data_IF_766067185325
#
_entry.id   IF_766067185325
#
_cell.length_a   1.000
_cell.length_b   1.000
_cell.length_c   1.000
_cell.angle_alpha   90.00
_cell.angle_beta   90.00
_cell.angle_gamma   90.00
#
_symmetry.space_group_name_H-M   'P 1'
#
loop_
_entity.id
_entity.type
_entity.pdbx_description
1 polymer ?
#
# COMPACT_ATOMS: atom_id res chain seq x y z
N UNK A 1 20.99 -22.77 5.30
CA UNK A 1 20.74 -21.35 5.02
C UNK A 1 19.36 -21.00 4.78
N UNK A 2 19.29 -20.20 5.70
CA UNK A 2 17.53 -19.86 5.81
C UNK A 2 17.06 -18.91 4.02
N UNK A 3 15.72 -19.42 4.04
CA UNK A 3 15.12 -19.09 2.81
C UNK A 3 15.58 -17.45 2.50
N UNK A 4 15.32 -16.89 3.42
CA UNK A 4 15.25 -14.92 3.50
C UNK A 4 16.31 -14.71 3.27
N UNK A 5 17.79 -15.08 3.60
CA UNK A 5 18.88 -14.82 2.72
C UNK A 5 19.57 -15.58 2.12
N UNK A 6 19.15 -16.07 1.33
CA UNK A 6 19.17 -17.08 -0.22
C UNK A 6 18.49 -15.76 -1.15
N UNK A 7 17.17 -15.19 -0.73
CA UNK A 7 16.52 -14.29 -1.84
C UNK A 7 17.38 -12.73 -1.17
N UNK A 8 17.93 -12.30 0.10
CA UNK A 8 18.78 -11.41 0.25
C UNK A 8 20.05 -11.22 -0.93
N UNK A 9 20.76 -12.19 -0.64
CA UNK A 9 21.85 -12.29 -1.64
C UNK A 9 21.00 -11.99 -3.34
N UNK A 10 19.74 -12.57 -3.73
CA UNK A 10 20.09 -12.78 -4.67
C UNK A 10 19.47 -11.27 -5.15
N UNK A 11 18.97 -10.10 -4.41
CA UNK A 11 18.63 -9.40 -4.49
C UNK A 11 19.82 -8.41 -4.81
N UNK A 12 20.63 -8.60 -3.79
CA UNK A 12 22.22 -7.77 -3.62
C UNK A 12 22.91 -8.08 -5.21
N UNK A 13 22.95 -8.97 -5.61
CA UNK A 13 23.16 -9.40 -6.93
C UNK A 13 23.11 -8.82 -8.17
N UNK A 14 21.50 -9.14 -7.74
CA UNK A 14 20.52 -8.34 -9.13
C UNK A 14 20.91 -6.95 -9.23
N UNK A 15 21.45 -6.04 -7.64
CA UNK A 15 21.34 -4.82 -7.10
C UNK A 15 19.78 -3.92 -7.16
N UNK A 16 18.77 -4.61 -6.84
CA UNK A 16 17.93 -4.94 -6.55
C UNK A 16 17.47 -4.28 -4.80
N UNK A 17 16.92 -3.03 -4.60
CA UNK A 17 16.92 -2.46 -3.48
C UNK A 17 15.57 -3.05 -2.80
N UNK A 18 15.94 -3.31 -1.32
CA UNK A 18 14.25 -4.25 -0.82
C UNK A 18 14.23 -3.47 0.55
N UNK A 19 14.01 -2.11 0.80
CA UNK A 19 14.24 -1.26 1.92
C UNK A 19 12.20 -2.05 1.59
N UNK A 20 11.70 -1.51 3.56
CA UNK A 20 10.42 -1.89 3.84
C UNK A 20 9.03 -1.72 2.84
N UNK A 21 8.87 -0.43 1.95
CA UNK A 21 7.88 -0.06 1.10
C UNK A 21 8.30 -0.84 -0.40
N UNK A 22 9.60 -1.56 -0.57
CA UNK A 22 9.63 -1.70 -2.24
C UNK A 22 9.10 -3.41 -2.24
N UNK A 23 8.31 -3.48 -3.40
CA UNK A 23 8.12 -4.78 -3.54
C UNK A 23 9.90 -5.56 -4.47
N UNK A 24 9.49 -7.27 -3.83
CA UNK A 24 10.45 -7.93 -4.19
C UNK A 24 10.10 -9.29 -4.93
N UNK A 25 8.72 -9.35 -5.72
CA UNK A 25 7.78 -10.53 -6.28
C UNK A 25 8.60 -10.60 -7.21
N UNK A 26 9.70 -9.79 -8.35
CA UNK A 26 10.53 -10.33 -9.40
C UNK A 26 11.34 -11.70 -8.97
N UNK A 27 12.08 -11.53 -8.16
CA UNK A 27 13.28 -12.49 -7.50
C UNK A 27 12.68 -13.65 -6.95
N UNK A 28 11.12 -13.78 -6.71
CA UNK A 28 10.75 -14.75 -5.88
C UNK A 28 10.47 -15.76 -7.06
N UNK A 29 10.32 -17.06 -6.77
CA UNK A 29 10.14 -18.19 -7.47
C UNK A 29 9.10 -19.02 -6.88
N UNK A 30 8.34 -19.94 -7.41
CA UNK A 30 7.43 -20.87 -6.92
C UNK A 30 7.84 -21.40 -5.93
N UNK A 31 7.24 -21.04 -4.25
CA UNK A 31 7.71 -22.15 -2.82
C UNK A 31 8.01 -21.11 -2.22
N UNK A 32 9.07 -19.90 -2.74
CA UNK A 32 9.37 -19.34 -1.67
C UNK A 32 8.84 -18.16 -1.28
N UNK A 33 7.74 -17.75 -1.35
CA UNK A 33 7.14 -17.08 -0.26
C UNK A 33 6.36 -18.07 0.89
N UNK A 34 6.27 -19.66 0.42
CA UNK A 34 6.21 -20.46 1.65
C UNK A 34 7.13 -20.87 2.63
N UNK A 35 8.33 -20.87 2.00
CA UNK A 35 9.81 -21.14 2.92
C UNK A 35 10.00 -19.95 3.82
N UNK A 36 9.51 -18.28 3.32
CA UNK A 36 10.05 -17.07 3.99
C UNK A 36 8.44 -17.35 4.86
N UNK A 37 7.39 -17.71 4.95
CA UNK A 37 6.71 -18.08 5.89
C UNK A 37 6.88 -19.26 6.92
N UNK A 38 7.79 -19.80 6.58
CA UNK A 38 8.68 -21.26 7.71
C UNK A 38 9.68 -20.29 8.39
N UNK A 39 10.52 -19.72 7.68
CA UNK A 39 11.49 -18.19 8.38
C UNK A 39 10.97 -17.86 9.46
N UNK A 40 9.91 -17.08 9.04
CA UNK A 40 9.27 -15.88 9.96
C UNK A 40 8.45 -16.73 11.06
N UNK A 41 8.05 -17.74 10.71
CA UNK A 41 7.41 -18.74 11.80
C UNK A 41 8.39 -18.94 12.97
N UNK A 42 9.45 -19.34 12.67
CA UNK A 42 11.01 -19.21 13.67
C UNK A 42 11.19 -17.84 14.52
N UNK A 43 11.39 -17.18 13.95
CA UNK A 43 11.28 -16.15 14.15
C UNK A 43 10.31 -15.60 15.33
N UNK A 44 9.13 -15.47 14.96
CA UNK A 44 7.79 -15.44 16.15
C UNK A 44 8.36 -16.47 17.03
N UNK A 45 8.53 -17.53 16.69
CA UNK A 45 8.41 -18.22 18.17
C UNK A 45 9.08 -18.16 19.07
N UNK A 46 11.01 -17.74 18.50
CA UNK A 46 11.66 -16.73 19.27
C UNK A 46 11.19 -15.93 20.18
N UNK A 47 10.55 -14.85 19.46
CA UNK A 47 9.62 -13.58 20.25
C UNK A 47 8.99 -13.84 20.99
N UNK A 48 7.60 -15.53 20.84
CA UNK A 48 7.01 -15.36 21.86
C UNK A 48 7.56 -16.03 23.04
N UNK A 49 8.31 -17.19 23.26
CA UNK A 49 9.28 -17.48 24.18
C UNK A 49 10.54 -16.36 24.96
N UNK A 50 10.55 -15.22 24.41
CA UNK A 50 11.33 -14.36 24.61
C UNK A 50 9.88 -13.66 25.80
N UNK A 51 8.96 -13.23 25.65
CA UNK A 51 7.65 -12.58 25.98
C UNK A 51 7.93 -13.64 27.04
N UNK A 52 7.71 -15.10 27.18
CA UNK A 52 7.70 -15.53 28.40
C UNK A 52 6.58 -16.56 27.71
N UNK A 53 5.57 -16.69 27.10
CA UNK A 53 4.47 -17.09 26.30
C UNK A 53 5.08 -18.53 26.25
N UNK A 54 3.78 -19.93 27.23
CA UNK A 54 3.84 -20.89 27.02
C UNK A 54 2.86 -21.31 25.65
N UNK A 55 3.29 -21.36 24.42
CA UNK A 55 3.18 -21.75 22.80
C UNK A 55 2.88 -23.34 23.22
N UNK A 56 3.71 -23.78 23.95
CA UNK A 56 3.10 -25.52 23.59
C UNK A 56 2.18 -26.49 24.84
N UNK A 57 1.72 -25.59 25.35
CA UNK A 57 0.26 -26.00 26.50
C UNK A 57 -1.02 -25.25 26.63
N UNK A 58 -0.45 -23.71 26.35
CA UNK A 58 -1.61 -23.33 26.44
C UNK A 58 -2.61 -23.31 24.78
N UNK A 59 -3.60 -23.57 24.89
CA UNK A 59 -4.40 -23.92 23.80
C UNK A 59 -4.78 -22.18 22.86
N UNK A 60 -4.52 -20.62 23.39
CA UNK A 60 -4.87 -19.65 22.71
C UNK A 60 -3.45 -19.50 22.33
N UNK A 61 -2.34 -19.78 22.78
CA UNK A 61 -1.06 -19.35 22.29
C UNK A 61 -0.48 -20.70 20.94
N UNK A 62 -0.72 -21.65 21.27
CA UNK A 62 -0.60 -23.02 19.89
C UNK A 62 -0.98 -22.21 18.77
N UNK A 63 0.03 -22.35 17.79
CA UNK A 63 -0.02 -22.12 16.50
C UNK A 63 0.52 -20.73 16.30
N UNK A 64 0.35 -19.35 17.49
CA UNK A 64 0.26 -18.32 17.05
C UNK A 64 1.79 -17.64 16.24
N UNK A 65 2.76 -18.13 15.82
CA UNK A 65 3.59 -18.11 15.34
C UNK A 65 3.56 -18.25 13.79
N UNK A 66 3.08 -19.49 13.55
CA UNK A 66 2.47 -19.65 11.79
C UNK A 66 1.33 -18.63 11.67
N UNK A 67 0.33 -17.74 12.43
CA UNK A 67 -0.74 -17.68 11.75
C UNK A 67 -0.02 -15.98 12.25
N UNK A 68 0.25 -15.20 12.95
CA UNK A 68 1.61 -14.41 12.85
C UNK A 68 2.22 -14.17 11.53
N UNK A 69 3.06 -15.24 10.86
CA UNK A 69 3.84 -15.07 9.35
C UNK A 69 3.04 -15.37 8.45
N UNK A 70 2.01 -15.92 8.58
CA UNK A 70 1.01 -16.08 7.48
C UNK A 70 0.04 -14.71 7.60
N UNK A 71 -0.22 -13.78 8.52
CA UNK A 71 -0.91 -12.70 8.47
C UNK A 71 -0.21 -11.87 7.73
N UNK A 72 1.53 -11.35 8.25
CA UNK A 72 2.38 -10.60 7.26
C UNK A 72 2.28 -11.02 5.72
N UNK A 73 2.52 -12.16 5.12
CA UNK A 73 3.01 -12.80 4.04
C UNK A 73 1.41 -12.84 3.00
N UNK A 74 0.60 -13.28 3.51
CA UNK A 74 -0.38 -13.31 2.83
C UNK A 74 -1.92 -12.12 3.24
N UNK A 75 -1.67 -11.38 3.94
CA UNK A 75 -2.70 -10.45 4.54
C UNK A 75 -2.17 -8.67 4.57
N UNK A 76 -1.24 -8.30 4.94
CA UNK A 76 -0.69 -7.05 5.46
C UNK A 76 0.32 -6.74 4.67
N UNK A 77 1.17 -7.84 3.82
CA UNK A 77 2.28 -7.39 2.96
C UNK A 77 2.53 -7.98 1.57
N UNK A 78 1.06 -8.12 1.42
CA UNK A 78 0.87 -8.39 -0.21
C UNK A 78 1.65 -8.18 -0.78
N UNK A 79 1.29 -7.07 -1.18
CA UNK A 79 1.98 -6.33 -2.09
C UNK A 79 3.27 -5.87 -2.05
N UNK A 80 4.49 -6.14 -1.24
CA UNK A 80 5.76 -6.80 -1.25
C UNK A 80 6.38 -8.34 -1.97
N UNK A 81 4.95 -8.94 -1.87
CA UNK A 81 5.78 -10.36 -2.05
C UNK A 81 4.87 -10.66 -3.71
N UNK A 82 3.84 -9.78 -4.15
CA UNK A 82 3.27 -10.49 -4.73
C UNK A 82 3.11 -9.35 -6.37
N UNK A 83 3.04 -9.35 -7.56
CA UNK A 83 3.10 -8.75 -8.33
C UNK A 83 1.96 -7.62 -8.50
N UNK A 84 2.51 -7.13 -9.25
CA UNK A 84 1.48 -5.66 -9.36
C UNK A 84 -0.09 -5.53 -9.94
N UNK A 85 -1.28 -5.94 -10.14
CA UNK A 85 -2.32 -6.30 -10.43
C UNK A 85 -2.38 -5.53 -11.91
N UNK A 86 -2.65 -6.54 -13.15
CA UNK A 86 -3.09 -6.31 -14.25
C UNK A 86 -3.64 -4.87 -14.25
N UNK A 87 -3.61 -4.11 -14.91
CA UNK A 87 -4.40 -3.10 -15.24
C UNK A 87 -4.79 -2.78 -17.11
N UNK A 88 -5.86 -3.24 -17.18
CA UNK A 88 -6.07 -3.21 -18.98
C UNK A 88 -6.58 -1.76 -19.10
N UNK A 89 -5.43 -0.55 -20.11
CA UNK A 89 -5.92 0.22 -20.72
C UNK A 89 -6.60 0.07 -21.72
N UNK A 90 -7.58 1.20 -21.81
CA UNK A 90 -8.09 1.25 -23.11
C UNK A 90 -8.19 2.66 -24.01
N UNK A 91 -8.25 3.17 -24.65
CA UNK A 91 -7.73 3.87 -25.90
C UNK A 91 -8.55 5.44 -25.48
N UNK A 92 -8.36 6.59 -25.14
CA UNK A 92 -9.85 7.73 -24.72
C UNK A 92 -8.99 8.76 -25.91
N UNK A 93 -9.39 8.70 -26.88
CA UNK A 93 -8.72 9.49 -28.28
C UNK A 93 -9.99 9.80 -28.94
N UNK A 94 -9.76 10.88 -29.98
CA UNK A 94 -10.94 11.53 -30.97
C UNK A 94 -11.92 12.73 -30.03
N UNK A 95 -12.67 12.87 -30.88
CA UNK A 95 -13.84 14.07 -30.53
C UNK A 95 -14.48 13.68 -28.88
N UNK A 96 -14.72 12.47 -28.25
CA UNK A 96 -15.75 12.21 -27.70
C UNK A 96 -14.92 12.07 -26.37
N UNK A 97 -13.30 12.11 -26.35
CA UNK A 97 -12.32 11.30 -25.29
C UNK A 97 -12.30 12.87 -24.26
N UNK A 98 -12.77 12.08 -22.70
CA UNK A 98 -12.72 12.27 -21.99
C UNK A 98 -11.70 13.05 -21.47
N UNK A 99 -11.97 14.34 -21.33
CA UNK A 99 -11.10 15.39 -20.65
C UNK A 99 -11.26 15.87 -19.66
N UNK A 100 -12.22 15.23 -18.87
CA UNK A 100 -12.57 16.44 -17.51
C UNK A 100 -11.71 15.70 -16.30
N UNK A 101 -11.90 15.98 -14.88
CA UNK A 101 -11.38 15.18 -13.99
C UNK A 101 -11.97 13.74 -13.43
N UNK A 102 -11.17 12.66 -13.31
CA UNK A 102 -11.55 11.68 -12.62
C UNK A 102 -11.11 11.85 -11.17
N UNK A 103 -12.02 11.10 -10.25
CA UNK A 103 -11.48 11.42 -8.62
C UNK A 103 -12.45 9.89 -8.21
N UNK A 104 -11.44 9.04 -7.41
CA UNK A 104 -11.46 7.85 -7.37
C UNK A 104 -10.94 7.95 -6.19
N UNK A 105 -12.60 7.43 -5.07
CA UNK A 105 -12.04 7.12 -3.96
C UNK A 105 -11.46 5.48 -3.62
N UNK A 106 -10.48 5.06 -2.78
CA UNK A 106 -10.31 4.32 -2.14
C UNK A 106 -9.63 3.56 -1.05
N UNK A 107 -10.28 2.68 -0.20
CA UNK A 107 -9.68 2.52 0.79
C UNK A 107 -8.82 1.55 1.27
N UNK A 108 -7.92 2.06 2.05
CA UNK A 108 -6.72 1.82 2.50
C UNK A 108 -6.53 1.02 3.78
N UNK A 109 -6.01 -0.31 3.79
CA UNK A 109 -5.53 -1.22 4.81
C UNK A 109 -3.51 -1.03 4.58
N UNK A 110 -3.28 -0.33 5.57
CA UNK A 110 -1.38 -0.75 5.57
C UNK A 110 -0.95 -0.67 7.02
N UNK A 111 0.40 -1.09 6.93
CA UNK A 111 1.56 -1.58 8.10
C UNK A 111 2.23 -0.15 8.02
N UNK A 112 2.16 0.65 9.37
CA UNK A 112 3.46 1.17 9.54
C UNK A 112 5.11 0.81 9.36
N UNK A 113 5.92 1.14 8.58
CA UNK A 113 7.27 0.32 8.44
C UNK A 113 7.97 0.58 10.37
N UNK A 114 7.37 1.54 11.02
CA UNK A 114 8.12 1.78 12.20
C UNK A 114 7.78 0.56 13.11
N UNK A 115 6.78 0.53 13.28
CA UNK A 115 6.15 -0.14 14.42
C UNK A 115 5.41 -1.56 13.86
N UNK A 116 4.91 -1.55 12.91
CA UNK A 116 4.36 -2.57 11.94
C UNK A 116 2.56 -2.56 12.89
N UNK A 117 2.42 -1.20 13.10
CA UNK A 117 1.20 -1.28 13.72
C UNK A 117 0.02 -0.61 12.54
N UNK A 118 -0.98 -1.26 12.80
CA UNK A 118 -1.79 -1.29 11.47
C UNK A 118 -2.08 0.85 11.00
N UNK A 119 -2.47 0.85 9.75
CA UNK A 119 -2.66 2.26 9.25
C UNK A 119 -4.17 1.95 8.58
N UNK A 120 -5.06 2.78 8.71
CA UNK A 120 -5.94 2.74 8.13
C UNK A 120 -6.82 4.28 7.73
N UNK A 121 -7.54 4.05 6.29
CA UNK A 121 -7.77 5.32 5.86
C UNK A 121 -7.98 5.04 4.73
N UNK A 122 -8.11 5.85 3.85
CA UNK A 122 -9.17 6.91 2.44
C UNK A 122 -7.74 7.35 1.52
N UNK A 123 -8.05 6.71 0.13
CA UNK A 123 -6.80 7.35 -0.59
C UNK A 123 -8.09 8.08 -1.70
N UNK A 124 -7.60 9.67 -2.13
CA UNK A 124 -8.72 10.16 -3.24
C UNK A 124 -7.44 10.32 -4.24
N UNK A 125 -7.83 9.84 -5.70
CA UNK A 125 -7.03 9.48 -6.87
C UNK A 125 -7.90 10.31 -8.21
N UNK A 126 -6.86 11.41 -8.00
CA UNK A 126 -7.42 12.44 -9.17
C UNK A 126 -6.71 12.04 -10.46
N UNK A 127 -7.67 12.27 -11.79
CA UNK A 127 -7.03 12.34 -12.97
C UNK A 127 -7.10 12.64 -13.78
N UNK A 128 -6.92 13.94 -14.97
CA UNK A 128 -6.98 14.09 -16.08
C UNK A 128 -6.55 13.22 -17.04
N UNK A 129 -7.31 12.07 -18.06
CA UNK A 129 -6.55 11.08 -18.91
C UNK A 129 -5.89 12.31 -20.17
N UNK A 130 -5.21 11.06 -20.17
CA UNK A 130 -3.95 11.41 -21.63
C UNK A 130 -3.80 10.43 -22.39
N UNK A 131 -4.33 10.26 -23.29
CA UNK A 131 -4.39 9.07 -24.58
C UNK A 131 -5.25 7.52 -23.90
N UNK A 132 -5.84 7.66 -22.93
CA UNK A 132 -5.81 6.13 -22.66
C UNK A 132 -6.55 6.52 -20.93
N UNK A 133 -7.59 5.28 -20.26
CA UNK A 133 -8.30 5.17 -19.51
C UNK A 133 -7.71 3.85 -18.43
N UNK A 134 -8.09 4.10 -17.58
CA UNK A 134 -8.37 1.94 -17.27
C UNK A 134 -9.44 2.13 -16.60
N UNK A 135 -9.58 0.49 -15.86
CA UNK A 135 -11.03 0.21 -15.93
C UNK A 135 -11.22 1.04 -13.90
N UNK A 136 -12.00 1.37 -13.58
CA UNK A 136 -11.96 1.88 -11.90
C UNK A 136 -11.91 1.20 -11.05
N UNK A 137 -12.11 -0.25 -10.92
CA UNK A 137 -11.46 -0.94 -9.23
C UNK A 137 -10.01 -1.17 -9.82
N UNK A 138 -9.06 -0.90 -11.21
CA UNK A 138 -7.53 -0.56 -11.04
C UNK A 138 -7.11 0.44 -10.42
N UNK A 139 -7.69 1.13 -10.16
CA UNK A 139 -6.95 2.60 -9.13
C UNK A 139 -7.01 2.33 -7.61
N UNK A 140 -7.98 1.24 -7.59
CA UNK A 140 -8.09 0.93 -5.98
C UNK A 140 -7.39 -0.10 -6.23
N UNK A 141 -7.36 -1.58 -7.19
CA UNK A 141 -6.64 -2.59 -6.41
C UNK A 141 -4.81 -2.25 -6.83
N UNK A 142 -4.59 -0.74 -7.55
CA UNK A 142 -2.95 -0.51 -7.19
C UNK A 142 -2.83 0.58 -6.19
N UNK A 143 -3.82 1.22 -5.57
CA UNK A 143 -3.78 1.69 -4.01
C UNK A 143 -3.33 0.54 -3.19
N UNK A 144 -4.60 -0.42 -3.55
CA UNK A 144 -4.51 -1.57 -2.21
C UNK A 144 -3.16 -2.35 -2.16
N UNK A 145 -2.34 -2.73 -3.54
CA UNK A 145 -1.31 -3.05 -3.40
C UNK A 145 0.36 -1.98 -2.88
N UNK A 146 -0.09 -0.65 -3.33
CA UNK A 146 1.00 -0.12 -2.64
C UNK A 146 1.30 -0.21 -1.05
N UNK A 147 0.01 0.23 -0.52
CA UNK A 147 -0.59 -0.21 0.84
C UNK A 147 -0.02 -1.02 1.33
N UNK A 148 -0.39 -2.70 0.53
CA UNK A 148 0.70 -3.56 1.46
C UNK A 148 1.67 -3.91 1.51
N UNK A 149 2.52 -2.84 1.81
CA UNK A 149 4.43 -3.08 1.26
C UNK A 149 4.54 -2.97 2.84
N UNK A 150 3.93 -2.08 3.51
CA UNK A 150 4.31 -1.73 5.43
C UNK A 150 5.38 -0.97 4.82
N UNK A 151 4.99 0.20 4.80
CA UNK A 151 5.65 1.92 4.42
C UNK A 151 5.47 3.30 5.23
N UNK A 152 5.82 4.26 4.77
CA UNK A 152 5.38 5.27 5.39
C UNK A 152 4.42 5.89 4.57
N UNK A 153 3.45 6.69 5.67
CA UNK A 153 2.43 7.16 4.13
C UNK A 153 2.98 8.27 3.40
N UNK A 154 3.75 8.76 3.30
CA UNK A 154 4.39 9.91 2.72
C UNK A 154 5.05 9.21 1.26
N UNK A 155 6.05 7.85 1.50
CA UNK A 155 5.66 7.17 0.66
C UNK A 155 4.83 6.75 -0.45
N UNK A 156 4.03 5.82 0.48
CA UNK A 156 2.63 5.19 -0.08
C UNK A 156 2.00 6.41 -0.97
N UNK A 157 2.28 7.80 -0.43
CA UNK A 157 1.32 8.59 -1.38
C UNK A 157 2.26 8.99 -2.70
N UNK A 158 3.06 8.94 -2.80
CA UNK A 158 4.10 9.14 -3.89
C UNK A 158 4.33 7.82 -4.95
N UNK A 159 3.96 6.19 -4.14
CA UNK A 159 4.13 5.00 -4.85
C UNK A 159 2.69 4.97 -5.40
N UNK A 160 1.91 5.21 -4.90
CA UNK A 160 0.62 5.00 -5.48
C UNK A 160 0.50 6.00 -6.55
N UNK A 161 0.75 7.37 -6.75
CA UNK A 161 1.15 8.01 -7.79
C UNK A 161 1.89 7.64 -9.20
N UNK A 162 3.30 7.27 -8.43
CA UNK A 162 3.84 7.02 -9.46
C UNK A 162 3.49 5.18 -10.45
N UNK A 163 2.66 4.87 -9.50
CA UNK A 163 2.00 3.32 -10.22
C UNK A 163 1.15 3.66 -11.44
N UNK A 164 0.14 4.60 -10.46
CA UNK A 164 -1.16 5.11 -11.48
C UNK A 164 -0.75 6.14 -13.18
N UNK A 165 0.69 6.67 -12.67
CA UNK A 165 1.09 7.51 -14.05
C UNK A 165 1.99 6.27 -14.77
N UNK A 166 2.29 5.43 -14.67
CA UNK A 166 2.46 3.90 -15.52
C UNK A 166 1.17 3.71 -15.79
N UNK A 167 0.06 3.42 -15.32
CA UNK A 167 -0.73 2.68 -15.86
C UNK A 167 -1.56 3.10 -16.73
N UNK A 168 -1.78 4.67 -15.96
CA UNK A 168 -2.47 5.17 -17.34
C UNK A 168 -1.99 6.31 -17.92
N UNK A 169 -0.60 6.48 -18.30
CA UNK A 169 0.33 7.05 -18.80
C UNK A 169 -0.45 9.11 -18.23
N UNK A 170 -0.77 9.35 -17.51
CA UNK A 170 -2.11 10.58 -16.87
C UNK A 170 -0.64 11.23 -16.73
N UNK A 171 0.10 12.53 -16.99
CA UNK A 171 0.62 13.41 -16.52
C UNK A 171 0.08 14.32 -15.42
N UNK A 172 -1.41 14.82 -15.52
CA UNK A 172 -2.08 15.28 -14.28
C UNK A 172 -2.81 14.71 -13.42
N UNK A 173 -2.16 14.38 -12.46
CA UNK A 173 -2.80 13.48 -10.89
C UNK A 173 -2.94 14.47 -9.60
N UNK A 174 -3.17 14.02 -8.82
CA UNK A 174 -3.15 13.99 -7.16
C UNK A 174 -3.74 12.76 -6.82
N UNK A 175 -3.10 12.70 -5.58
CA UNK A 175 -3.43 11.22 -4.95
C UNK A 175 -3.50 12.07 -3.28
N UNK A 176 -4.40 12.14 -2.55
CA UNK A 176 -4.71 12.58 -1.20
C UNK A 176 -5.18 11.26 -0.56
N UNK A 177 -4.35 11.18 0.56
CA UNK A 177 -4.67 10.16 1.59
C UNK A 177 -4.69 10.70 2.89
N UNK A 178 -5.90 10.29 3.60
CA UNK A 178 -6.30 10.40 5.29
C UNK A 178 -6.57 9.34 6.03
N UNK A 179 -5.49 9.25 6.85
CA UNK A 179 -5.44 7.82 7.49
C UNK A 179 -5.45 8.00 9.09
N UNK A 180 -5.77 7.73 9.84
CA UNK A 180 -5.09 6.80 10.95
C UNK A 180 -3.95 5.97 11.68
N UNK A 181 -3.27 5.86 12.36
CA UNK A 181 -1.73 5.16 12.70
C UNK A 181 -2.41 4.48 14.25
N UNK A 182 -2.36 3.12 14.19
CA UNK A 182 -2.18 2.53 15.20
C UNK A 182 -1.16 2.98 16.15
N UNK A 183 0.34 3.17 15.93
CA UNK A 183 1.31 3.62 16.29
C UNK A 183 1.10 5.01 16.95
N UNK A 184 0.54 5.61 16.62
CA UNK A 184 0.23 6.54 17.77
C UNK A 184 -1.43 6.90 18.63
N UNK A 185 -2.21 6.12 18.20
CA UNK A 185 -2.98 5.95 18.54
C UNK A 185 -3.26 4.96 19.84
N UNK A 186 -3.07 3.45 19.69
CA UNK A 186 -2.93 2.21 20.38
C UNK A 186 -1.52 2.29 21.48
N UNK A 187 -0.59 3.02 21.05
CA UNK A 187 0.50 2.73 22.13
C UNK A 187 1.45 4.07 21.92
N UNK A 188 2.29 4.30 22.92
CA UNK A 188 3.25 5.58 22.67
C UNK A 188 2.59 6.69 23.46
N UNK A 189 2.11 7.72 22.15
CA UNK A 189 1.34 8.69 22.93
C UNK A 189 -0.06 8.66 22.99
N UNK A 190 -0.49 7.52 22.62
CA UNK A 190 -1.67 7.74 22.77
C UNK A 190 -3.00 8.63 22.16
N UNK A 191 -2.65 9.01 20.94
CA UNK A 191 -3.32 10.13 20.65
C UNK A 191 -4.68 10.08 19.52
N UNK A 192 -5.69 9.49 20.08
CA UNK A 192 -6.96 8.72 19.79
C UNK A 192 -7.65 9.28 18.67
N UNK A 193 -7.39 10.79 18.75
CA UNK A 193 -8.28 11.72 17.82
C UNK A 193 -7.07 11.94 16.11
N UNK A 194 -5.76 11.40 16.06
CA UNK A 194 -4.61 11.74 15.57
C UNK A 194 -5.31 10.97 14.14
N UNK A 195 -5.00 12.20 12.83
CA UNK A 195 -5.45 11.94 11.60
C UNK A 195 -4.20 12.79 10.90
N UNK A 196 -3.89 11.88 10.02
CA UNK A 196 -2.53 12.35 9.17
C UNK A 196 -3.16 12.43 7.75
N UNK A 197 -2.72 13.28 7.26
CA UNK A 197 -3.19 13.42 5.73
C UNK A 197 -2.01 13.87 5.09
N UNK A 198 -1.49 13.43 3.84
CA UNK A 198 -0.73 13.51 3.03
C UNK A 198 -1.10 13.67 1.56
N UNK A 199 -0.25 14.71 0.99
CA UNK A 199 -0.72 15.35 -0.64
C UNK A 199 0.05 14.84 -1.66
N UNK A 200 -0.04 14.67 -2.50
CA UNK A 200 1.04 14.16 -4.10
C UNK A 200 0.40 14.90 -5.06
N UNK A 201 1.02 15.96 -5.89
CA UNK A 201 0.36 16.65 -6.43
C UNK A 201 1.38 16.35 -7.71
N UNK A 202 1.06 16.15 -9.39
CA UNK A 202 1.62 15.93 -10.73
C UNK A 202 1.32 17.42 -11.62
N UNK A 203 1.86 17.94 -12.70
CA UNK A 203 1.57 18.68 -13.70
C UNK A 203 0.20 19.80 -13.00
N UNK A 204 -0.81 20.04 -13.75
CA UNK A 204 -1.89 21.00 -13.65
C UNK A 204 -2.63 20.78 -12.40
N UNK A 205 -2.54 19.80 -11.78
CA UNK A 205 -2.70 19.87 -10.09
C UNK A 205 -1.72 19.69 -9.39
N UNK A 206 -0.57 20.44 -9.54
CA UNK A 206 0.62 21.11 -8.70
C UNK A 206 0.66 22.48 -9.60
N UNK A 207 0.08 22.80 -10.71
CA UNK A 207 1.00 24.24 -11.45
C UNK A 207 -0.24 25.16 -11.50
N UNK A 208 -1.72 24.70 -11.56
CA UNK A 208 -2.51 25.00 -11.74
C UNK A 208 -3.70 25.35 -10.57
N UNK A 209 -3.73 26.61 -9.77
CA UNK A 209 -4.71 26.54 -8.69
C UNK A 209 -6.34 26.23 -8.92
N UNK A 210 -6.75 26.15 -10.12
CA UNK A 210 -7.86 26.26 -10.55
C UNK A 210 -8.36 24.57 -10.14
N UNK A 211 -7.32 23.86 -11.10
CA UNK A 211 -7.45 22.17 -11.09
C UNK A 211 -7.05 21.81 -9.66
N UNK A 212 -6.18 22.46 -8.97
CA UNK A 212 -6.48 21.92 -7.56
C UNK A 212 -7.30 22.29 -6.83
N UNK A 213 -7.73 23.14 -6.62
CA UNK A 213 -9.20 23.50 -5.64
C UNK A 213 -10.09 22.46 -6.48
N UNK A 214 -10.67 22.23 -7.64
CA UNK A 214 -11.36 21.25 -8.18
C UNK A 214 -10.84 20.10 -7.68
N UNK A 215 -10.13 19.54 -7.55
CA UNK A 215 -9.70 18.46 -6.84
C UNK A 215 -9.57 18.15 -5.52
N UNK A 216 -9.47 19.25 -4.72
CA UNK A 216 -9.88 19.22 -3.24
C UNK A 216 -11.32 19.55 -3.04
N UNK A 217 -12.30 20.20 -3.84
CA UNK A 217 -13.75 20.25 -3.31
C UNK A 217 -14.46 18.79 -4.14
N UNK A 218 -13.95 18.58 -5.10
CA UNK A 218 -14.40 16.77 -5.50
C UNK A 218 -14.17 15.89 -4.46
N UNK A 219 -12.74 16.23 -3.24
CA UNK A 219 -12.94 15.20 -2.36
C UNK A 219 -13.77 14.98 -1.07
N UNK A 220 -14.07 16.55 -0.57
CA UNK A 220 -15.23 17.34 0.33
C UNK A 220 -16.14 16.83 0.28
N UNK A 221 -16.75 16.76 -1.36
CA UNK A 221 -17.69 16.39 -1.71
C UNK A 221 -17.99 14.44 -1.37
N UNK A 222 -17.00 13.74 -2.04
CA UNK A 222 -16.74 12.78 -1.30
C UNK A 222 -16.97 12.18 0.00
N UNK A 223 -16.30 13.13 0.56
CA UNK A 223 -16.41 13.09 2.08
C UNK A 223 -17.95 13.13 2.92
N UNK A 224 -18.32 14.03 2.50
CA UNK A 224 -20.27 14.29 2.96
C UNK A 224 -20.97 13.15 2.56
N UNK A 225 -20.92 12.88 1.19
CA UNK A 225 -21.62 11.55 0.39
C UNK A 225 -20.71 10.18 0.96
N UNK A 226 -19.93 9.99 1.59
CA UNK A 226 -19.37 8.49 1.50
C UNK A 226 -20.55 7.92 3.14
N UNK A 227 -20.30 6.73 2.63
CA UNK A 227 -21.24 5.59 3.75
C UNK A 227 -20.60 6.18 4.80
N UNK A 228 -21.41 5.51 5.99
CA UNK A 228 -21.18 5.66 7.06
C UNK A 228 -20.54 4.58 7.49
#
# INVERSE_FOLDING_TARGET
>A
LKKSDQIKEKLKDAGIRYWAGDNISEVLQAGDKEALIDDATLAFETVLDSLVIDRHTDPNSEGTARRLAKMYFNELMTGRYDPIPKATAFPNEGEDAYTGMLVVRSELRSVCSHHHQPVAGVAYIGIIPNGKVIGLSKYTRIAQWCARRGTLQEELCNDIAREIEIATNAKNLGVYIQATHGCCENRGIMAHSSLTQTTVLRGSFKDDPGTKKEFMDNIKLQQEFAPR
#
